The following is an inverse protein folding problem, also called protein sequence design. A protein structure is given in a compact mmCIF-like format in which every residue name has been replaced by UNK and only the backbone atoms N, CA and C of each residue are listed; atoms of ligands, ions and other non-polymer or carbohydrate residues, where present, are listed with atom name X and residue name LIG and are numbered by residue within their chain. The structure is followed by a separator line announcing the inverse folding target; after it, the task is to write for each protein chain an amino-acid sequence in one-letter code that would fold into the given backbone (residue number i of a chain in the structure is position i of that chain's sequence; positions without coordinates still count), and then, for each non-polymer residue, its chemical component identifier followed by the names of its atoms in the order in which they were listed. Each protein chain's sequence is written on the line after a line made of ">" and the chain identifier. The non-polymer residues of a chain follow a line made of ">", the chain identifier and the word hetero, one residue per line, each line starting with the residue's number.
data_IF_724354090311
#
_entry.id   IF_724354090311
#
_cell.length_a   1.000
_cell.length_b   1.000
_cell.length_c   1.000
_cell.angle_alpha   90.00
_cell.angle_beta   90.00
_cell.angle_gamma   90.00
#
_symmetry.space_group_name_H-M   'P 1'
#
loop_
_entity.id
_entity.type
_entity.pdbx_description
1 polymer ?
#
# COMPACT_ATOMS: atom_id res chain seq x y z
N UNK A 1 -20.32 -10.66 4.92
CA UNK A 1 -20.70 -9.92 5.87
C UNK A 1 -20.12 -9.22 6.63
N UNK A 2 -20.75 -8.03 6.98
CA UNK A 2 -19.81 -6.96 7.79
C UNK A 2 -20.54 -7.53 9.39
N UNK A 3 -19.47 -7.41 10.41
CA UNK A 3 -20.22 -7.19 11.72
C UNK A 3 -19.46 -6.04 12.52
N UNK A 4 -20.80 -4.72 12.88
CA UNK A 4 -20.23 -3.92 13.84
C UNK A 4 -19.74 -3.47 15.18
N UNK A 5 -19.30 -5.02 15.06
CA UNK A 5 -19.27 -4.86 16.88
C UNK A 5 -17.94 -5.55 16.57
N UNK A 6 -16.91 -6.04 15.68
CA UNK A 6 -15.92 -6.39 15.74
C UNK A 6 -14.94 -5.54 15.69
N UNK A 7 -13.62 -5.48 16.51
CA UNK A 7 -12.78 -5.25 17.22
C UNK A 7 -11.88 -4.83 15.60
N UNK A 8 -11.41 -3.60 15.93
CA UNK A 8 -10.44 -3.49 14.23
C UNK A 8 -9.02 -3.91 15.14
N UNK A 9 -8.04 -4.50 14.10
CA UNK A 9 -6.54 -4.70 14.23
C UNK A 9 -6.12 -3.67 14.69
N UNK A 10 -6.07 -2.38 14.55
CA UNK A 10 -5.46 -1.41 15.08
C UNK A 10 -5.87 -1.12 16.39
N UNK A 11 -7.03 -1.58 16.99
CA UNK A 11 -7.72 -1.31 18.63
C UNK A 11 -7.00 -2.49 19.00
N UNK A 12 -6.66 -3.51 18.77
CA UNK A 12 -6.27 -4.89 19.82
C UNK A 12 -4.10 -4.83 19.89
N UNK A 13 -4.01 -4.49 18.44
CA UNK A 13 -2.51 -3.78 18.92
C UNK A 13 -2.10 -2.95 19.71
N UNK A 14 -1.54 -3.56 20.87
CA UNK A 14 -1.33 -2.59 22.20
C UNK A 14 -0.15 -1.54 21.99
N UNK A 15 0.76 -2.23 20.73
CA UNK A 15 1.36 -0.68 20.61
C UNK A 15 1.24 0.18 19.39
N UNK A 16 0.18 -0.18 18.81
CA UNK A 16 -0.08 0.75 17.63
C UNK A 16 0.42 0.31 16.17
N UNK A 17 1.31 -0.09 16.46
CA UNK A 17 2.40 -0.86 15.19
C UNK A 17 1.59 -1.75 14.58
N UNK A 18 0.96 -1.38 12.69
CA UNK A 18 0.23 -2.03 12.05
C UNK A 18 1.11 -3.75 11.23
N UNK A 19 2.27 -3.26 11.05
CA UNK A 19 3.30 -4.47 10.36
C UNK A 19 3.77 -5.76 10.88
N UNK A 20 3.64 -6.75 9.95
CA UNK A 20 4.28 -8.19 10.55
C UNK A 20 5.08 -8.32 9.61
N UNK A 21 5.66 -9.51 9.23
CA UNK A 21 6.37 -10.21 8.35
C UNK A 21 6.03 -11.61 8.41
N UNK A 22 5.32 -11.61 7.10
CA UNK A 22 4.42 -13.32 7.19
C UNK A 22 5.69 -14.21 6.00
N UNK A 23 5.94 -15.31 5.88
CA UNK A 23 5.92 -16.38 4.70
C UNK A 23 5.43 -16.18 3.88
N UNK A 24 5.68 -16.40 2.58
CA UNK A 24 4.54 -16.12 1.14
C UNK A 24 3.79 -16.81 1.40
N UNK A 25 3.97 -18.12 1.85
CA UNK A 25 3.24 -19.33 2.23
C UNK A 25 1.78 -18.73 2.55
N UNK A 26 2.12 -17.95 4.04
CA UNK A 26 0.70 -17.04 4.36
C UNK A 26 0.57 -16.16 4.27
N UNK A 27 0.98 -15.19 3.58
CA UNK A 27 0.32 -14.41 2.63
C UNK A 27 -0.68 -14.74 1.16
N UNK A 28 -0.04 -15.99 1.01
CA UNK A 28 -1.28 -16.48 0.01
C UNK A 28 -2.22 -17.10 0.16
N UNK A 29 -2.24 -17.08 1.46
CA UNK A 29 -3.78 -17.51 2.41
C UNK A 29 -3.65 -18.65 2.71
N UNK A 30 -2.13 -19.61 2.85
CA UNK A 30 -2.13 -21.07 3.93
C UNK A 30 -2.40 -20.53 5.23
N UNK A 31 -2.93 -20.98 6.02
CA UNK A 31 -3.01 -21.01 7.44
C UNK A 31 -1.30 -20.71 8.19
N UNK A 32 -2.12 -19.88 9.17
CA UNK A 32 -0.79 -19.47 10.48
C UNK A 32 -0.47 -21.04 10.78
N UNK A 33 0.35 -21.98 10.95
CA UNK A 33 0.31 -22.52 11.73
C UNK A 33 1.36 -22.60 12.66
N UNK A 34 2.52 -21.72 12.91
CA UNK A 34 3.44 -20.69 13.69
C UNK A 34 3.72 -19.41 14.10
N UNK A 35 3.22 -18.52 15.17
CA UNK A 35 3.35 -17.54 15.36
C UNK A 35 3.82 -16.98 16.40
N UNK A 36 4.67 -15.53 16.47
CA UNK A 36 4.98 -15.18 17.66
C UNK A 36 5.71 -13.72 17.48
N UNK A 37 6.15 -13.56 18.76
CA UNK A 37 6.14 -11.85 18.68
C UNK A 37 7.45 -11.30 19.41
N UNK A 38 8.28 -10.65 18.95
CA UNK A 38 9.66 -10.36 18.73
C UNK A 38 9.78 -8.77 19.01
N UNK A 39 10.55 -8.12 19.34
CA UNK A 39 11.32 -6.71 19.35
C UNK A 39 10.75 -6.51 18.16
N UNK A 40 10.04 -5.25 18.02
CA UNK A 40 10.26 -4.68 16.35
C UNK A 40 11.45 -4.14 15.83
N UNK A 41 11.41 -4.83 14.52
CA UNK A 41 12.86 -4.15 14.09
C UNK A 41 13.00 -3.05 12.96
N UNK A 42 11.95 -2.05 12.91
CA UNK A 42 11.65 -0.96 12.25
C UNK A 42 10.57 -0.23 13.06
N UNK A 43 10.75 1.17 13.08
CA UNK A 43 9.40 1.69 13.09
C UNK A 43 8.19 1.25 12.56
N UNK A 44 7.11 1.26 13.03
CA UNK A 44 5.82 0.58 13.04
C UNK A 44 5.59 -0.75 12.83
N UNK A 45 6.79 -1.57 13.14
CA UNK A 45 6.83 -3.14 13.06
C UNK A 45 6.50 -3.94 14.10
N UNK A 46 4.90 -4.32 13.98
CA UNK A 46 4.31 -4.89 15.33
C UNK A 46 4.82 -5.81 16.04
N UNK A 47 6.26 -6.56 15.62
CA UNK A 47 7.08 -7.48 16.09
C UNK A 47 6.65 -8.90 15.81
N UNK A 48 5.37 -8.86 15.28
CA UNK A 48 4.67 -10.13 14.65
C UNK A 48 5.20 -10.88 14.13
N UNK A 49 5.35 -12.30 13.68
CA UNK A 49 5.78 -13.03 12.88
C UNK A 49 5.28 -14.15 12.29
N UNK A 50 4.78 -14.15 10.99
CA UNK A 50 3.82 -15.21 10.90
C UNK A 50 3.92 -16.98 10.00
N UNK A 51 3.88 -17.78 10.18
CA UNK A 51 4.38 -19.11 9.17
C UNK A 51 3.36 -19.80 9.54
N UNK A 52 3.49 -21.08 7.92
CA UNK A 52 2.35 -22.17 8.10
C UNK A 52 2.66 -23.10 9.53
N UNK A 53 4.03 -22.75 9.74
CA UNK A 53 4.61 -24.11 10.53
C UNK A 53 5.36 -25.42 10.09
N UNK A 54 5.25 -25.67 8.30
CA UNK A 54 5.97 -26.51 7.90
C UNK A 54 6.95 -25.78 6.76
N UNK A 55 7.91 -24.72 7.24
CA UNK A 55 8.77 -24.08 6.28
C UNK A 55 10.20 -25.10 6.44
N UNK A 56 10.85 -25.60 5.39
CA UNK A 56 11.63 -26.25 5.38
C UNK A 56 13.09 -25.01 5.78
N UNK A 57 14.15 -25.73 6.34
CA UNK A 57 15.14 -24.72 6.33
C UNK A 57 15.43 -24.40 5.36
N UNK A 58 15.51 -24.73 4.21
CA UNK A 58 16.01 -24.09 2.69
C UNK A 58 14.57 -22.80 2.72
N UNK A 59 13.87 -23.06 2.66
CA UNK A 59 13.01 -22.03 2.68
C UNK A 59 13.28 -20.74 3.62
N UNK A 60 13.52 -21.34 5.13
CA UNK A 60 13.32 -20.48 5.75
C UNK A 60 14.55 -19.59 5.78
N UNK A 61 16.35 -19.64 4.38
CA UNK A 61 17.21 -19.32 4.39
C UNK A 61 16.88 -18.40 3.09
N UNK A 62 15.79 -18.46 2.25
CA UNK A 62 15.71 -17.68 1.19
C UNK A 62 15.04 -16.26 1.73
N UNK A 63 15.33 -15.30 1.46
CA UNK A 63 14.46 -14.04 1.85
C UNK A 63 13.59 -13.45 0.98
N UNK A 64 13.18 -14.33 -0.03
CA UNK A 64 12.07 -13.85 -1.10
C UNK A 64 11.19 -14.81 -0.30
N UNK A 65 10.99 -15.46 0.50
CA UNK A 65 10.28 -16.71 0.94
C UNK A 65 9.38 -15.77 1.68
N UNK A 66 9.66 -14.32 2.00
CA UNK A 66 8.83 -13.12 3.44
C UNK A 66 8.40 -12.24 2.60
N UNK A 67 7.42 -11.12 3.53
CA UNK A 67 6.91 -10.23 2.83
C UNK A 67 6.43 -9.75 3.80
N UNK A 68 6.69 -8.45 4.26
CA UNK A 68 5.95 -7.67 5.14
C UNK A 68 4.66 -7.08 4.78
N UNK A 69 3.74 -7.24 5.62
CA UNK A 69 2.30 -7.14 5.60
C UNK A 69 1.65 -6.29 6.62
N UNK A 70 0.33 -5.71 6.62
CA UNK A 70 -0.19 -5.54 7.49
C UNK A 70 -0.75 -6.44 8.52
N UNK A 71 -1.16 -6.54 10.16
CA UNK A 71 -1.79 -7.32 10.70
C UNK A 71 -3.31 -7.66 10.24
N UNK A 72 -4.04 -6.68 9.46
CA UNK A 72 -5.41 -6.81 8.78
C UNK A 72 -5.52 -7.34 8.21
N UNK A 73 -4.51 -7.93 7.21
CA UNK A 73 -3.96 -8.57 5.67
C UNK A 73 -3.67 -10.00 6.22
N UNK A 74 -2.96 -10.74 7.13
CA UNK A 74 -3.02 -11.56 7.52
C UNK A 74 -4.48 -12.05 7.80
N UNK A 75 -5.15 -11.62 9.20
CA UNK A 75 -6.21 -11.81 9.73
C UNK A 75 -7.60 -11.75 8.38
N UNK A 76 -7.28 -11.34 7.53
CA UNK A 76 -8.22 -11.33 6.26
C UNK A 76 -8.36 -13.27 6.13
N UNK A 77 -7.45 -13.95 6.23
CA UNK A 77 -7.66 -15.28 5.68
C UNK A 77 -7.28 -16.18 7.16
N UNK A 78 -6.72 -15.62 8.22
CA UNK A 78 -6.19 -16.67 9.58
C UNK A 78 -7.16 -15.32 10.45
N UNK A 79 -8.45 -15.35 10.52
CA UNK A 79 -9.40 -14.73 11.54
C UNK A 79 -9.39 -15.04 12.81
N UNK A 80 -8.69 -16.40 13.26
CA UNK A 80 -8.57 -16.28 14.41
C UNK A 80 -7.42 -16.24 15.05
N UNK A 81 -5.97 -15.62 14.75
CA UNK A 81 -5.40 -14.70 15.00
C UNK A 81 -5.46 -13.85 15.60
N UNK A 82 -6.45 -13.27 15.59
CA UNK A 82 -7.53 -11.94 16.12
C UNK A 82 -7.09 -11.87 17.65
N UNK A 83 -7.36 -13.06 18.34
CA UNK A 83 -7.46 -13.60 19.44
C UNK A 83 -5.70 -13.24 20.31
N UNK A 84 -4.70 -13.71 19.58
CA UNK A 84 -3.65 -13.77 20.29
C UNK A 84 -2.87 -11.96 20.18
N UNK A 85 -2.88 -11.41 18.90
CA UNK A 85 -2.45 -10.11 18.64
C UNK A 85 -1.91 -9.06 19.95
N UNK A 86 -2.71 -9.39 21.03
CA UNK A 86 -2.80 -8.12 22.35
C UNK A 86 -1.45 -8.86 23.01
N UNK A 87 -0.79 -10.34 22.69
CA UNK A 87 0.01 -10.97 23.38
C UNK A 87 1.49 -10.00 23.59
N UNK A 88 1.99 -10.17 24.44
CA UNK A 88 3.15 -9.41 24.46
C UNK A 88 4.44 -9.96 23.94
N UNK A 89 5.64 -9.41 23.94
CA UNK A 89 6.76 -9.78 22.83
C UNK A 89 7.48 -11.08 23.85
N UNK A 90 7.65 -12.30 22.93
CA UNK A 90 8.14 -12.74 24.20
C UNK A 90 7.32 -14.18 23.37
N UNK A 91 6.24 -13.94 22.93
CA UNK A 91 4.78 -14.57 23.26
C UNK A 91 5.45 -15.57 21.68
N UNK A 92 5.19 -17.12 21.81
CA UNK A 92 4.75 -17.87 20.17
C UNK A 92 3.73 -18.43 20.84
N UNK A 93 3.28 -18.88 19.48
CA UNK A 93 2.23 -19.54 19.65
C UNK A 93 2.32 -20.91 18.39
N UNK A 94 1.94 -22.11 18.68
CA UNK A 94 1.91 -22.80 17.71
C UNK A 94 0.77 -23.44 17.31
N UNK A 95 -0.06 -24.00 15.95
CA UNK A 95 -1.55 -24.73 16.00
C UNK A 95 -1.25 -25.92 15.73
N UNK A 96 -2.06 -26.57 16.83
CA UNK A 96 -1.83 -28.15 16.71
C UNK A 96 -2.82 -28.61 15.43
N UNK A 97 -3.13 -30.24 15.46
CA UNK A 97 -4.00 -30.99 14.86
C UNK A 97 -4.99 -30.91 14.57
N UNK A 98 -5.60 -30.30 15.93
CA UNK A 98 -6.78 -30.06 16.66
C UNK A 98 -7.36 -28.48 16.18
N UNK A 99 -6.46 -28.01 14.99
CA UNK A 99 -6.81 -26.54 14.46
C UNK A 99 -6.19 -25.32 15.97
N UNK A 100 -6.36 -25.85 17.14
CA UNK A 100 -5.58 -24.67 18.49
C UNK A 100 -4.57 -24.49 18.61
N UNK A 101 -4.12 -22.98 18.95
CA UNK A 101 -3.54 -22.48 19.51
C UNK A 101 -2.80 -22.82 21.02
N UNK A 102 -1.51 -23.45 20.27
CA UNK A 102 -1.09 -23.82 22.00
C UNK A 102 -0.15 -22.54 22.37
N UNK A 103 0.39 -21.91 23.72
CA UNK A 103 1.19 -21.12 23.97
C UNK A 103 2.46 -21.70 23.76
N UNK A 104 3.52 -21.74 22.75
CA UNK A 104 5.08 -21.93 23.07
C UNK A 104 5.47 -21.07 24.12
N UNK A 105 6.04 -21.59 25.00
CA UNK A 105 6.31 -20.45 25.89
C UNK A 105 7.51 -19.24 25.59
N UNK A 106 7.31 -18.40 26.44
CA UNK A 106 8.47 -17.76 26.66
C UNK A 106 9.56 -17.67 26.30
N UNK A 107 10.58 -17.43 24.96
CA UNK A 107 11.33 -17.95 24.05
C UNK A 107 11.35 -18.37 22.95
N UNK A 108 12.50 -17.93 22.30
CA UNK A 108 12.20 -18.30 21.15
C UNK A 108 12.85 -19.96 20.79
N UNK A 109 12.05 -20.90 19.85
CA UNK A 109 12.33 -22.46 20.05
C UNK A 109 13.70 -21.92 18.38
N UNK A 110 14.79 -22.95 19.04
CA UNK A 110 15.72 -23.34 17.54
C UNK A 110 15.32 -24.68 17.02
N UNK A 111 15.14 -24.21 15.48
CA UNK A 111 15.22 -25.36 14.52
C UNK A 111 16.06 -26.30 14.67
N UNK A 112 16.19 -27.77 15.22
CA UNK A 112 16.89 -28.98 14.17
C UNK A 112 15.72 -30.18 13.61
N UNK A 113 16.86 -30.64 12.35
CA UNK A 113 16.44 -32.01 11.71
C UNK A 113 17.26 -33.16 12.35
N UNK A 114 16.15 -33.80 12.66
CA UNK A 114 16.45 -35.18 12.84
C UNK A 114 15.04 -36.25 12.33
N UNK A 115 14.79 -36.29 11.11
CA UNK A 115 14.24 -37.33 10.97
C UNK A 115 12.53 -36.44 10.57
N UNK A 116 11.65 -37.53 9.70
CA UNK A 116 10.46 -37.36 9.70
C UNK A 116 9.29 -36.82 10.07
N UNK A 117 9.99 -36.38 12.02
CA UNK A 117 8.88 -35.98 12.80
C UNK A 117 9.40 -34.78 13.73
N UNK A 118 9.07 -33.30 13.53
CA UNK A 118 9.55 -32.46 14.56
C UNK A 118 8.88 -32.29 16.31
N UNK A 119 9.87 -32.91 17.01
CA UNK A 119 9.29 -32.48 18.28
C UNK A 119 10.72 -31.27 19.51
N UNK A 120 9.56 -31.04 20.32
CA UNK A 120 10.27 -29.69 20.94
C UNK A 120 10.83 -29.86 22.41
N UNK A 121 12.20 -29.75 22.99
CA UNK A 121 12.54 -29.74 24.41
C UNK A 121 13.03 -28.81 24.68
N UNK A 122 12.73 -28.12 26.34
CA UNK A 122 13.24 -26.67 26.63
C UNK A 122 14.60 -26.87 27.14
N UNK A 123 15.50 -26.05 26.77
CA UNK A 123 17.11 -25.76 27.39
C UNK A 123 17.32 -24.48 27.54
N UNK A 124 17.98 -24.50 28.90
CA UNK A 124 18.34 -23.01 29.17
C UNK A 124 19.72 -22.65 29.09
N UNK A 125 19.42 -21.93 27.56
CA UNK A 125 20.91 -21.55 27.42
C UNK A 125 20.51 -19.98 26.47
N UNK A 126 20.97 -18.98 26.32
CA UNK A 126 20.83 -17.97 25.50
C UNK A 126 21.54 -18.28 24.24
N UNK A 127 21.06 -17.93 23.21
CA UNK A 127 21.39 -18.68 21.62
C UNK A 127 22.20 -17.09 21.02
N UNK A 128 22.59 -16.97 20.00
CA UNK A 128 23.00 -15.52 19.45
C UNK A 128 21.91 -15.15 18.53
N UNK A 129 21.68 -13.95 18.94
CA UNK A 129 20.79 -13.12 18.03
C UNK A 129 21.41 -13.25 16.34
N UNK A 130 20.84 -13.80 15.30
CA UNK A 130 21.13 -13.30 14.57
C UNK A 130 20.23 -12.08 13.24
N UNK A 131 20.55 -11.19 14.20
CA UNK A 131 19.81 -9.81 13.84
C UNK A 131 19.49 -9.57 12.47
N UNK A 132 18.93 -9.89 11.99
CA UNK A 132 18.94 -9.21 10.28
C UNK A 132 18.43 -8.30 10.06
N UNK A 133 19.54 -7.30 9.68
CA UNK A 133 20.09 -6.11 9.06
C UNK A 133 19.03 -5.86 7.41
N UNK A 134 17.71 -5.82 7.33
CA UNK A 134 17.27 -5.61 6.19
C UNK A 134 18.23 -4.69 5.24
N UNK A 135 18.31 -4.93 4.34
CA UNK A 135 19.48 -4.06 2.84
C UNK A 135 18.41 -3.01 2.77
N UNK A 136 19.25 -1.47 2.74
CA UNK A 136 19.03 -0.83 2.25
C UNK A 136 17.42 -0.28 2.08
N UNK A 137 17.52 -0.66 1.08
CA UNK A 137 16.52 -0.46 -0.26
C UNK A 137 15.11 -1.13 0.43
N UNK A 138 14.86 -2.25 0.66
CA UNK A 138 14.31 -3.11 1.88
C UNK A 138 13.37 -2.00 2.75
N UNK A 139 14.90 -1.64 3.61
CA UNK A 139 14.35 -0.74 4.83
C UNK A 139 13.49 0.12 4.40
N UNK A 140 13.99 1.28 3.60
CA UNK A 140 13.41 2.62 2.62
C UNK A 140 12.35 2.18 1.88
N UNK A 141 11.79 0.83 1.04
CA UNK A 141 10.54 0.29 0.97
C UNK A 141 9.40 0.28 2.27
N UNK A 142 9.50 -0.12 3.09
CA UNK A 142 8.83 -0.58 4.35
C UNK A 142 8.66 0.80 5.44
N UNK A 143 9.86 1.86 5.51
CA UNK A 143 9.48 2.95 6.41
C UNK A 143 8.54 4.02 5.73
N UNK A 144 8.81 3.98 3.75
CA UNK A 144 7.96 5.05 3.02
C UNK A 144 6.63 4.41 2.90
N UNK A 145 6.56 3.20 2.84
CA UNK A 145 4.77 2.27 2.86
C UNK A 145 4.43 2.93 4.56
N UNK A 146 4.84 2.65 5.50
CA UNK A 146 4.78 2.56 6.72
C UNK A 146 4.42 4.36 6.92
N UNK A 147 5.22 5.57 6.47
CA UNK A 147 5.19 7.15 6.59
C UNK A 147 4.01 7.53 5.82
N UNK A 148 3.51 6.76 4.86
CA UNK A 148 2.28 6.81 3.75
C UNK A 148 1.19 6.14 4.66
N UNK A 149 1.12 5.15 5.31
CA UNK A 149 -0.24 4.75 5.63
C UNK A 149 -0.33 5.74 6.81
N UNK A 150 0.19 5.91 7.69
CA UNK A 150 -0.45 7.01 8.76
C UNK A 150 -0.43 8.11 8.73
N UNK A 151 -0.08 8.56 7.35
CA UNK A 151 0.11 9.82 6.61
C UNK A 151 -1.62 10.05 6.16
N UNK A 152 -1.95 9.38 5.13
CA UNK A 152 -3.03 8.87 5.04
C UNK A 152 -4.28 8.27 5.89
N UNK A 153 -3.81 7.70 7.18
CA UNK A 153 -4.72 7.61 7.93
C UNK A 153 -5.08 8.18 8.63
N UNK A 154 -4.22 10.06 9.38
CA UNK A 154 -4.41 11.08 9.84
C UNK A 154 -5.42 11.73 8.87
N UNK A 155 -4.77 12.13 7.84
CA UNK A 155 -5.73 13.07 6.35
C UNK A 155 -6.67 12.60 6.06
N UNK A 156 -6.86 11.32 6.19
CA UNK A 156 -8.49 10.78 5.21
C UNK A 156 -8.45 9.76 5.67
N UNK A 157 -8.48 8.78 6.56
CA UNK A 157 -8.89 8.24 7.14
C UNK A 157 -8.66 6.58 7.52
N UNK A 158 -8.85 6.02 8.93
CA UNK A 158 -8.40 5.24 9.82
C UNK A 158 -8.75 3.53 8.74
N UNK A 159 -9.72 3.10 7.92
CA UNK A 159 -9.97 2.26 7.79
C UNK A 159 -9.62 2.20 6.19
N UNK A 160 -9.03 1.40 5.82
CA UNK A 160 -8.23 1.10 4.54
C UNK A 160 -8.19 -0.39 4.31
N UNK A 161 -7.79 -0.89 2.99
CA UNK A 161 -7.35 -2.17 2.48
C UNK A 161 -6.15 -1.70 1.64
N UNK A 162 -4.87 -2.59 1.87
CA UNK A 162 -3.64 -2.98 0.97
C UNK A 162 -4.47 -4.01 -0.54
N UNK A 163 -4.40 -3.03 -1.18
CA UNK A 163 -4.53 -3.30 -2.49
C UNK A 163 -3.23 -4.39 -3.63
N UNK A 164 -3.04 -5.45 -3.63
CA UNK A 164 -1.80 -6.35 -4.05
C UNK A 164 -2.17 -6.25 -5.49
N UNK A 165 -1.02 -5.18 -6.43
CA UNK A 165 -1.32 -5.42 -7.86
C UNK A 165 -0.07 -5.90 -8.35
N UNK A 166 0.33 -6.54 -9.94
CA UNK A 166 1.41 -6.88 -10.19
C UNK A 166 2.67 -6.28 -10.16
N UNK A 167 2.71 -5.34 -10.53
CA UNK A 167 4.05 -4.43 -9.91
C UNK A 167 3.97 -3.77 -8.58
N UNK A 168 3.13 -3.06 -8.38
CA UNK A 168 3.09 -2.09 -7.11
C UNK A 168 1.67 -2.79 -5.92
N UNK A 169 2.07 -2.21 -4.93
CA UNK A 169 0.61 -1.89 -3.92
C UNK A 169 0.15 -0.82 -3.97
N UNK A 170 -1.43 -0.56 -3.84
CA UNK A 170 -2.38 0.76 -3.77
C UNK A 170 -2.61 0.79 -1.49
N UNK A 171 -3.01 1.41 -1.40
CA UNK A 171 -4.07 1.98 -0.30
C UNK A 171 -5.26 2.00 -0.75
N UNK A 172 -5.86 1.32 -0.48
CA UNK A 172 -7.26 1.97 -0.70
C UNK A 172 -8.07 2.24 0.61
N UNK A 173 -8.66 3.62 0.43
CA UNK A 173 -9.43 4.09 1.73
C UNK A 173 -10.58 4.15 1.55
N UNK A 174 -11.54 3.60 2.34
CA UNK A 174 -12.68 3.54 2.62
C UNK A 174 -13.59 5.04 3.05
N UNK A 175 -14.77 4.81 2.34
CA UNK A 175 -15.52 6.79 2.15
C UNK A 175 -15.88 6.47 4.18
N UNK A 176 -15.84 7.86 4.59
CA UNK A 176 -16.33 8.04 6.23
C UNK A 176 -16.82 9.38 6.40
N UNK A 177 -17.15 9.89 7.47
CA UNK A 177 -17.43 11.03 7.83
C UNK A 177 -17.04 12.62 7.26
N UNK A 178 -15.81 12.31 7.54
CA UNK A 178 -14.83 13.49 6.88
C UNK A 178 -14.96 13.43 4.83
N UNK A 179 -14.75 11.91 4.65
CA UNK A 179 -14.62 12.08 2.87
C UNK A 179 -15.49 11.25 2.37
N UNK A 180 -16.64 11.38 1.83
CA UNK A 180 -17.76 10.34 1.66
C UNK A 180 -17.14 9.68 0.09
N UNK A 181 -16.18 9.51 -0.09
CA UNK A 181 -15.48 8.82 -1.25
C UNK A 181 -14.33 7.96 -1.04
N UNK A 182 -14.10 7.08 -1.86
CA UNK A 182 -13.02 6.00 -1.87
C UNK A 182 -11.53 7.09 -2.21
N UNK A 183 -10.43 6.35 -1.52
CA UNK A 183 -8.95 7.12 -1.97
C UNK A 183 -8.01 5.70 -2.44
N UNK A 184 -7.75 5.79 -3.55
CA UNK A 184 -6.47 4.91 -4.10
C UNK A 184 -5.17 5.58 -3.64
N UNK A 185 -4.22 5.44 -3.07
CA UNK A 185 -3.07 5.77 -2.95
C UNK A 185 -1.84 4.65 -3.61
N UNK A 186 -1.07 5.07 -4.69
CA UNK A 186 -0.06 4.24 -4.98
C UNK A 186 1.00 3.74 -3.37
N UNK A 187 1.51 2.65 -3.11
CA UNK A 187 2.53 2.44 -2.51
C UNK A 187 4.00 1.70 -2.61
N UNK A 188 5.22 2.60 -2.71
CA UNK A 188 6.18 2.21 -3.30
C UNK A 188 7.27 2.54 -4.37
N UNK A 189 6.31 3.89 -5.47
CA UNK A 189 6.64 4.49 -5.80
C UNK A 189 7.85 5.35 -5.40
N UNK A 190 7.27 6.00 -3.99
CA UNK A 190 8.74 6.96 -3.40
C UNK A 190 9.93 6.48 -3.04
N UNK A 191 10.03 4.63 -3.02
CA UNK A 191 10.73 4.67 -2.89
C UNK A 191 12.60 4.42 -3.01
N UNK A 192 12.13 4.58 -4.32
CA UNK A 192 13.33 5.16 -5.11
C UNK A 192 12.94 6.42 -5.66
N UNK A 193 14.10 7.54 -6.15
CA UNK A 193 14.20 8.42 -6.46
C UNK A 193 14.47 8.42 -7.93
N UNK A 194 13.13 9.47 -8.13
CA UNK A 194 12.84 9.56 -9.73
C UNK A 194 13.76 10.33 -10.39
N UNK A 195 14.50 10.70 -11.86
CA UNK A 195 15.40 11.28 -12.20
C UNK A 195 15.06 12.58 -12.42
N UNK A 196 15.00 13.73 -11.51
CA UNK A 196 14.35 14.77 -11.25
C UNK A 196 15.90 15.73 -12.21
N UNK A 197 15.56 16.55 -13.12
CA UNK A 197 16.66 17.22 -13.73
C UNK A 197 17.07 18.40 -12.17
N UNK A 198 18.43 18.49 -12.75
CA UNK A 198 19.73 19.48 -11.59
C UNK A 198 18.86 20.55 -11.43
N UNK A 199 18.47 21.47 -12.26
CA UNK A 199 17.69 22.22 -12.07
C UNK A 199 16.48 22.66 -10.75
N UNK A 200 15.65 21.56 -10.50
CA UNK A 200 14.76 21.39 -9.25
C UNK A 200 15.44 20.02 -8.32
N UNK A 201 16.46 20.16 -8.65
CA UNK A 201 17.48 19.14 -7.29
C UNK A 201 16.74 19.83 -5.19
N UNK A 202 17.06 21.45 -6.09
CA UNK A 202 16.89 22.25 -4.32
C UNK A 202 14.97 22.18 -3.86
N UNK A 203 14.23 21.49 -4.90
CA UNK A 203 12.65 21.39 -4.34
C UNK A 203 12.23 20.01 -3.89
N UNK A 204 13.22 19.37 -4.26
CA UNK A 204 12.73 17.70 -3.31
C UNK A 204 11.78 17.07 -3.82
N UNK A 205 11.76 17.44 -5.14
CA UNK A 205 10.81 16.44 -5.76
C UNK A 205 11.08 14.95 -6.42
N UNK A 206 12.21 14.56 -5.80
CA UNK A 206 12.68 13.09 -6.43
C UNK A 206 11.23 11.98 -5.90
N UNK A 207 10.80 12.60 -4.86
CA UNK A 207 9.90 11.02 -4.41
C UNK A 207 8.26 11.42 -4.29
N UNK A 208 7.64 11.00 -4.85
CA UNK A 208 5.72 11.11 -5.04
C UNK A 208 5.60 9.73 -4.92
N UNK A 209 3.92 9.72 -4.48
CA UNK A 209 3.02 8.97 -4.53
C UNK A 209 1.45 9.26 -5.24
N UNK A 210 1.05 8.47 -6.01
CA UNK A 210 -0.49 8.98 -6.84
C UNK A 210 -1.30 8.75 -6.17
N UNK A 211 -2.78 9.33 -6.05
CA UNK A 211 -3.68 9.22 -5.96
C UNK A 211 -4.51 9.07 -6.89
N UNK A 212 -5.75 8.40 -6.77
CA UNK A 212 -7.26 9.03 -7.48
C UNK A 212 -8.39 8.82 -6.23
N UNK A 213 -9.31 9.53 -6.88
CA UNK A 213 -10.77 9.32 -5.50
C UNK A 213 -11.53 9.07 -6.08
N UNK A 214 -12.57 8.38 -6.08
CA UNK A 214 -13.38 7.42 -6.49
C UNK A 214 -14.90 7.90 -5.50
N UNK A 215 -15.98 7.60 -6.60
CA UNK A 215 -17.62 7.91 -5.93
C UNK A 215 -18.13 6.75 -5.24
N UNK A 216 -18.89 7.23 -3.94
CA UNK A 216 -18.90 6.31 -3.25
C UNK A 216 -20.18 5.59 -3.97
N UNK A 217 -20.35 5.34 -4.98
CA UNK A 217 -22.06 4.28 -5.19
C UNK A 217 -22.10 2.88 -4.70
N UNK A 218 -21.32 2.36 -3.96
CA UNK A 218 -21.44 1.10 -3.89
C UNK A 218 -19.86 0.45 -3.42
N UNK A 219 -19.73 -0.73 -3.15
CA UNK A 219 -18.18 -1.31 -2.51
C UNK A 219 -17.72 -1.14 -4.34
N UNK A 220 -16.77 -1.09 -3.81
CA UNK A 220 -15.17 -0.32 -4.89
C UNK A 220 -14.38 -1.60 -5.62
N UNK A 221 -14.28 -2.37 -4.31
CA UNK A 221 -13.14 -3.67 -4.60
C UNK A 221 -13.30 -4.22 -5.34
N UNK A 222 -14.38 -5.21 -5.76
CA UNK A 222 -14.58 -5.92 -6.79
C UNK A 222 -14.56 -4.85 -8.45
N UNK A 223 -14.77 -3.80 -8.37
CA UNK A 223 -14.86 -3.09 -9.25
C UNK A 223 -13.38 -2.30 -9.74
N UNK A 224 -12.44 -2.88 -9.33
CA UNK A 224 -11.01 -2.60 -9.11
C UNK A 224 -10.53 -3.86 -9.97
N UNK A 225 -10.89 -4.87 -10.21
CA UNK A 225 -10.38 -6.38 -10.79
C UNK A 225 -10.63 -6.06 -11.79
N UNK A 226 -10.36 -7.66 -12.83
CA UNK A 226 -10.80 -7.72 -13.81
C UNK A 226 -12.30 -7.48 -14.23
N UNK A 227 -12.60 -7.19 -14.90
CA UNK A 227 -14.07 -7.39 -15.25
C UNK A 227 -15.17 -6.47 -14.20
N UNK A 228 -14.97 -5.70 -13.41
CA UNK A 228 -15.01 -4.31 -13.06
C UNK A 228 -15.15 -3.00 -13.72
N UNK A 229 -16.25 -2.13 -13.73
CA UNK A 229 -16.38 -1.00 -14.26
C UNK A 229 -14.82 -0.19 -14.39
N UNK A 230 -13.94 -0.54 -13.09
CA UNK A 230 -12.94 0.39 -12.77
C UNK A 230 -11.69 -0.36 -13.09
N UNK A 231 -11.84 -1.52 -13.93
CA UNK A 231 -10.40 -2.29 -13.60
C UNK A 231 -9.46 -1.52 -14.42
N UNK A 232 -9.94 -0.42 -15.11
CA UNK A 232 -8.26 -0.50 -15.40
C UNK A 232 -7.36 0.91 -14.58
N UNK A 233 -8.23 1.51 -13.36
CA UNK A 233 -7.65 2.41 -12.31
C UNK A 233 -6.80 2.07 -11.57
N UNK A 234 -6.49 0.85 -11.38
CA UNK A 234 -5.27 0.26 -10.47
C UNK A 234 -4.20 0.06 -11.35
N UNK A 235 -4.17 -0.80 -12.55
CA UNK A 235 -3.03 -0.59 -13.83
C UNK A 235 -2.72 0.22 -14.58
N UNK A 236 -3.56 1.91 -14.82
CA UNK A 236 -3.51 2.80 -14.97
C UNK A 236 -2.25 3.64 -14.29
N UNK A 237 -3.00 3.50 -12.28
CA UNK A 237 -1.68 4.24 -11.68
C UNK A 237 -0.18 3.71 -11.96
N UNK A 238 -0.63 2.25 -11.95
CA UNK A 238 0.82 1.45 -11.77
C UNK A 238 1.97 1.92 -12.99
N UNK A 239 0.79 1.89 -14.20
CA UNK A 239 1.51 2.29 -15.26
C UNK A 239 2.29 3.66 -15.14
N UNK A 240 1.51 4.86 -14.92
CA UNK A 240 2.17 6.19 -14.25
C UNK A 240 3.18 6.12 -13.20
N UNK A 241 3.18 5.51 -12.19
CA UNK A 241 4.19 5.56 -11.14
C UNK A 241 5.50 5.13 -11.37
N UNK A 242 5.50 3.78 -12.58
CA UNK A 242 6.32 3.29 -13.10
C UNK A 242 6.72 4.41 -14.59
N UNK A 243 6.51 5.28 -14.78
CA UNK A 243 7.45 6.02 -16.07
C UNK A 243 8.73 5.98 -15.80
N UNK A 244 8.62 7.40 -14.23
CA UNK A 244 10.07 7.43 -13.77
C UNK A 244 11.48 6.17 -14.51
N UNK A 245 10.80 4.97 -14.02
CA UNK A 245 11.33 3.88 -13.37
C UNK A 245 12.44 3.12 -15.05
N UNK A 246 11.23 3.22 -15.75
CA UNK A 246 11.28 2.85 -17.74
C UNK A 246 11.55 3.51 -18.34
N UNK A 247 11.43 4.96 -18.40
CA UNK A 247 11.62 5.59 -19.14
C UNK A 247 12.82 6.56 -18.77
N UNK A 248 12.99 6.79 -17.69
CA UNK A 248 14.53 7.82 -17.35
C UNK A 248 13.71 9.50 -17.20
N UNK A 249 12.28 9.29 -17.16
CA UNK A 249 11.65 10.43 -16.72
C UNK A 249 11.62 10.99 -15.43
N UNK A 250 10.70 11.66 -15.08
CA UNK A 250 10.17 12.22 -13.59
C UNK A 250 9.14 12.84 -13.34
N UNK A 251 7.85 12.87 -12.52
CA UNK A 251 6.73 13.24 -12.61
C UNK A 251 6.19 14.39 -11.55
N UNK A 252 5.93 15.38 -11.81
CA UNK A 252 5.43 16.54 -10.94
C UNK A 252 4.28 17.12 -11.51
N UNK A 253 3.55 18.33 -10.99
CA UNK A 253 2.40 19.06 -10.97
C UNK A 253 2.48 19.25 -12.24
N UNK A 254 1.54 19.29 -13.07
CA UNK A 254 0.87 19.33 -14.55
C UNK A 254 1.70 18.39 -15.61
N UNK A 255 2.19 17.46 -15.47
CA UNK A 255 2.87 16.38 -16.30
C UNK A 255 1.86 15.95 -17.07
N UNK A 256 1.82 15.39 -18.56
CA UNK A 256 0.45 14.96 -19.26
C UNK A 256 1.62 13.25 -19.37
N UNK A 257 0.47 12.46 -18.96
CA UNK A 257 0.92 11.16 -19.13
C UNK A 257 -0.33 10.22 -20.57
N UNK A 258 0.01 10.36 -21.75
CA UNK A 258 -1.02 9.69 -22.89
C UNK A 258 -1.42 8.19 -22.43
N UNK A 259 -2.65 8.25 -22.41
CA UNK A 259 -2.63 6.11 -22.76
C UNK A 259 -2.58 5.36 -24.04
N UNK A 260 -1.43 5.26 -24.44
CA UNK A 260 -0.88 4.87 -25.52
C UNK A 260 -0.49 5.80 -26.46
N UNK A 261 0.08 5.58 -27.59
CA UNK A 261 0.60 5.80 -28.76
C UNK A 261 0.21 5.22 -30.27
N UNK A 262 -1.25 5.67 -31.04
CA UNK A 262 -2.20 6.46 -30.60
C UNK A 262 -3.21 6.65 -29.09
N UNK A 263 -3.35 7.61 -28.59
CA UNK A 263 -4.22 7.65 -27.29
C UNK A 263 -5.06 7.09 -27.24
N UNK A 264 -5.58 6.22 -26.65
CA UNK A 264 -6.71 5.36 -26.43
C UNK A 264 -7.85 5.47 -24.90
N UNK A 265 -9.22 5.55 -25.20
CA UNK A 265 -10.02 5.64 -23.52
C UNK A 265 -9.24 4.57 -23.12
N UNK A 266 -9.39 4.80 -21.54
CA UNK A 266 -8.68 3.86 -20.57
C UNK A 266 -9.94 2.35 -20.67
N UNK A 267 -11.32 2.65 -20.76
CA UNK A 267 -12.35 2.06 -20.57
C UNK A 267 -13.49 2.16 -21.83
N UNK A 268 -14.18 1.00 -21.70
CA UNK A 268 -15.48 1.30 -22.75
C UNK A 268 -16.63 2.17 -21.86
N UNK A 269 -17.00 2.90 -23.08
CA UNK A 269 -18.08 4.05 -22.30
C UNK A 269 -17.77 5.32 -21.96
N UNK A 270 -16.22 5.80 -22.01
CA UNK A 270 -15.79 6.98 -21.76
C UNK A 270 -14.37 7.47 -22.57
N UNK A 271 -14.29 8.56 -22.67
CA UNK A 271 -13.46 9.13 -23.84
C UNK A 271 -12.25 9.69 -23.24
N UNK A 272 -12.21 9.41 -21.65
CA UNK A 272 -10.80 9.86 -21.21
C UNK A 272 -9.57 8.84 -21.81
N UNK A 273 -8.71 9.74 -22.06
CA UNK A 273 -7.65 8.72 -23.06
C UNK A 273 -6.49 9.35 -22.38
N UNK A 274 -5.93 9.79 -21.19
CA UNK A 274 -4.52 10.17 -20.76
C UNK A 274 -5.05 11.19 -18.84
N UNK A 275 -3.71 11.42 -18.57
CA UNK A 275 -4.02 11.68 -17.15
C UNK A 275 -2.87 13.15 -17.01
N UNK A 276 -3.14 14.22 -16.10
CA UNK A 276 -2.49 15.54 -15.81
C UNK A 276 -2.50 15.36 -14.43
N UNK A 277 -1.35 15.39 -13.93
CA UNK A 277 -1.32 15.34 -12.29
C UNK A 277 -0.91 16.68 -12.24
N UNK A 278 -2.35 16.78 -10.85
CA UNK A 278 -2.48 17.85 -10.28
C UNK A 278 -2.43 17.64 -8.78
N UNK A 279 -2.89 18.96 -8.09
CA UNK A 279 -2.37 18.65 -6.40
C UNK A 279 -3.88 18.06 -5.54
N UNK A 280 -3.37 17.18 -4.46
CA UNK A 280 -4.88 16.67 -4.27
C UNK A 280 -5.77 17.47 -3.26
N UNK A 281 -6.29 18.35 -4.33
CA UNK A 281 -6.93 19.18 -3.86
C UNK A 281 -8.50 19.16 -2.93
N UNK A 282 -9.12 17.86 -2.62
CA UNK A 282 -9.83 17.42 -2.12
C UNK A 282 -9.34 17.11 -0.51
N UNK A 283 -8.28 17.41 -0.29
CA UNK A 283 -7.46 17.45 0.57
C UNK A 283 -6.39 18.40 1.29
N UNK A 284 -6.79 18.73 2.64
CA UNK A 284 -6.29 19.93 2.78
C UNK A 284 -4.35 19.75 2.49
N UNK A 285 -3.80 21.56 2.18
CA UNK A 285 -2.83 21.20 1.49
C UNK A 285 -1.58 20.76 2.73
N UNK A 286 -2.14 20.36 3.85
CA UNK A 286 -0.63 19.84 4.87
C UNK A 286 -0.53 18.30 4.63
N UNK A 287 -1.43 17.50 3.68
CA UNK A 287 -2.00 16.56 3.40
C UNK A 287 -0.59 16.28 2.32
N UNK A 288 -0.01 16.86 1.35
CA UNK A 288 0.20 17.33 -0.39
C UNK A 288 1.93 16.62 0.40
N UNK A 289 1.99 16.82 1.29
CA UNK A 289 3.63 16.82 1.24
C UNK A 289 3.61 15.78 2.73
N UNK A 290 4.80 14.96 2.75
CA UNK A 290 4.77 14.11 3.63
C UNK A 290 6.32 14.26 3.75
N UNK A 291 6.81 14.78 4.88
CA UNK A 291 8.43 14.70 5.46
C UNK A 291 8.66 13.00 5.84
N UNK A 292 10.09 12.66 5.61
CA UNK A 292 11.26 11.56 5.76
C UNK A 292 12.09 11.69 6.30
N UNK A 293 11.95 11.61 7.45
CA UNK A 293 13.83 11.75 8.31
C UNK A 293 15.09 11.31 7.17
N UNK A 294 15.71 11.88 6.91
CA UNK A 294 16.86 12.00 6.19
C UNK A 294 17.11 11.29 5.01
N UNK A 295 15.73 12.02 4.40
CA UNK A 295 15.39 11.08 2.94
C UNK A 295 14.33 12.32 2.37
N UNK A 296 14.15 13.74 2.46
CA UNK A 296 13.74 14.56 2.42
C UNK A 296 12.01 14.59 2.26
N UNK A 297 11.23 14.33 1.60
CA UNK A 297 9.78 14.27 1.66
C UNK A 297 9.19 13.90 0.26
N UNK A 298 8.15 13.13 0.85
CA UNK A 298 7.62 12.61 -0.43
C UNK A 298 6.16 13.06 -0.80
N UNK A 299 5.87 13.82 -2.21
CA UNK A 299 4.94 14.54 -2.22
C UNK A 299 3.65 13.47 -3.00
N UNK A 300 2.20 14.36 -2.89
CA UNK A 300 1.19 13.59 -3.12
C UNK A 300 0.61 13.85 -4.70
N UNK A 301 0.71 13.48 -5.94
CA UNK A 301 -0.44 14.09 -6.92
C UNK A 301 -1.35 13.44 -7.62
N UNK A 302 -2.35 14.37 -7.22
CA UNK A 302 -3.91 13.61 -7.74
C UNK A 302 -3.60 13.47 -9.35
N UNK A 303 -3.97 11.99 -9.79
CA UNK A 303 -3.96 11.71 -11.18
C UNK A 303 -5.40 12.20 -11.43
N UNK A 304 -5.51 12.85 -12.32
CA UNK A 304 -6.49 13.28 -13.23
C UNK A 304 -6.94 13.09 -14.69
N UNK A 305 -7.54 12.02 -14.90
CA UNK A 305 -8.15 11.15 -16.01
C UNK A 305 -9.15 12.70 -16.88
N UNK A 306 -8.41 12.58 -18.34
CA UNK A 306 -8.29 13.93 -19.18
C UNK A 306 -8.88 13.41 -20.73
N UNK A 307 -9.34 13.90 -21.65
CA UNK A 307 -9.91 14.04 -23.07
C UNK A 307 -8.41 14.67 -24.05
N UNK A 308 -8.43 14.12 -24.51
CA UNK A 308 -7.38 14.21 -25.96
C UNK A 308 -7.04 15.87 -25.95
N UNK A 309 -8.53 16.60 -26.11
CA UNK A 309 -8.75 18.17 -26.56
C UNK A 309 -8.73 18.74 -25.00
N UNK A 310 -8.16 18.43 -23.56
CA UNK A 310 -8.11 19.06 -22.88
C UNK A 310 -6.16 18.63 -22.57
N UNK A 311 -5.78 18.00 -23.05
CA UNK A 311 -4.56 17.91 -23.19
C UNK A 311 -3.84 18.97 -24.21
N UNK A 312 -4.31 18.95 -25.09
CA UNK A 312 -4.23 19.88 -26.65
C UNK A 312 -4.44 21.73 -25.95
N UNK A 313 -5.90 21.53 -24.96
CA UNK A 313 -6.05 23.04 -24.78
C UNK A 313 -4.63 23.06 -23.50
N UNK A 314 -4.02 22.53 -22.90
CA UNK A 314 -3.20 22.59 -21.72
C UNK A 314 -1.90 23.10 -22.38
N UNK A 315 -1.83 22.51 -23.93
CA UNK A 315 -0.34 23.05 -24.44
C UNK A 315 -0.60 24.38 -24.44
N UNK A 316 -2.10 24.74 -25.12
CA UNK A 316 -2.01 26.39 -25.40
C UNK A 316 -2.62 27.33 -24.48
N UNK A 317 -3.33 26.51 -22.29
CA UNK A 317 -3.30 27.57 -22.07
C UNK A 317 -2.68 27.46 -20.23
N UNK A 318 -1.73 26.47 -20.24
CA UNK A 318 -1.11 25.69 -18.82
C UNK A 318 -1.89 24.98 -18.15
N UNK A 319 -1.09 24.20 -17.87
CA UNK A 319 -1.98 23.37 -16.51
C UNK A 319 -3.03 23.58 -15.91
N UNK A 320 -2.50 24.91 -15.03
CA UNK A 320 -3.25 25.83 -13.67
C UNK A 320 -5.07 26.00 -14.38
N UNK A 321 -4.90 26.45 -15.77
CA UNK A 321 -5.97 26.56 -16.18
C UNK A 321 -6.87 25.89 -16.53
N UNK A 322 -6.39 24.63 -16.90
CA UNK A 322 -6.93 23.38 -17.10
C UNK A 322 -7.67 22.97 -16.06
N UNK A 323 -6.30 22.26 -14.95
CA UNK A 323 -6.96 22.13 -13.74
C UNK A 323 -7.92 22.52 -12.97
N UNK A 324 -7.64 23.87 -12.71
CA UNK A 324 -9.25 24.71 -12.07
C UNK A 324 -10.43 24.70 -12.63
N UNK A 325 -10.10 24.70 -13.80
CA UNK A 325 -11.43 24.69 -15.15
C UNK A 325 -12.11 23.07 -14.68
N UNK A 326 -11.21 21.63 -14.78
CA UNK A 326 -11.59 20.78 -14.19
C UNK A 326 -12.35 21.20 -13.04
N UNK A 327 -11.71 21.21 -11.90
CA UNK A 327 -12.47 21.16 -10.57
C UNK A 327 -13.56 21.86 -10.75
N UNK A 328 -13.74 23.22 -11.05
CA UNK A 328 -14.82 23.85 -10.84
C UNK A 328 -16.17 23.87 -11.47
N UNK A 329 -15.98 22.94 -12.88
CA UNK A 329 -17.36 22.18 -13.63
C UNK A 329 -17.20 20.90 -13.33
N UNK A 330 -16.40 19.98 -12.98
CA UNK A 330 -16.74 18.45 -12.99
C UNK A 330 -16.07 18.23 -11.74
N UNK A 331 -15.88 18.83 -10.31
CA UNK A 331 -15.05 18.30 -9.35
C UNK A 331 -13.26 17.70 -9.46
N UNK A 332 -13.43 17.06 -8.67
CA UNK A 332 -12.13 16.11 -8.64
C UNK A 332 -12.55 14.77 -8.42
N UNK A 333 -13.67 13.90 -8.03
CA UNK A 333 -13.23 12.55 -8.24
C UNK A 333 -13.88 12.15 -9.64
N UNK A 334 -13.23 10.76 -9.74
CA UNK A 334 -13.36 9.91 -10.78
C UNK A 334 -14.73 9.84 -11.66
N UNK A 335 -14.95 10.66 -12.44
CA UNK A 335 -16.19 10.94 -13.02
C UNK A 335 -16.24 10.49 -14.82
N UNK A 336 -16.41 8.94 -14.84
CA UNK A 336 -16.20 8.91 -15.99
C UNK A 336 -17.25 9.28 -17.88
N UNK A 337 -18.35 10.20 -17.19
CA UNK A 337 -19.14 10.62 -18.07
C UNK A 337 -18.79 12.19 -18.03
N UNK A 338 -17.98 12.72 -17.10
CA UNK A 338 -17.83 13.97 -17.31
C UNK A 338 -18.27 14.74 -18.28
N UNK A 339 -17.95 16.19 -18.50
CA UNK A 339 -18.45 16.72 -19.59
C UNK A 339 -16.81 16.93 -19.68
N UNK A 340 -16.35 17.00 -21.40
CA UNK A 340 -15.30 17.89 -21.47
C UNK A 340 -15.13 19.40 -21.70
N UNK A 341 -14.27 19.66 -20.65
CA UNK A 341 -14.02 21.36 -20.85
C UNK A 341 -13.68 22.17 -22.05
N UNK A 342 -12.86 21.38 -23.17
CA UNK A 342 -12.26 21.87 -24.08
C UNK A 342 -13.93 22.17 -25.17
N UNK A 343 -14.97 21.60 -25.06
CA UNK A 343 -15.46 22.31 -25.85
C UNK A 343 -16.90 23.31 -25.43
N UNK A 344 -17.38 23.81 -26.18
CA UNK A 344 -17.98 24.80 -25.74
C UNK A 344 -19.80 23.90 -25.46
N UNK A 345 -20.36 24.60 -24.18
CA UNK A 345 -21.66 23.68 -23.38
C UNK A 345 -22.11 24.78 -24.15
#
# INVERSE_FOLDING_TARGET
>A
MYDPGEETVSEINVDGNIFCLAGRQVTQSRPVGYMYREAPNFSGDSGWRFFTGSESDEYMRDLRNYKICTLEEICIYNRDIKAFLHASRGAAFLRDKDNTFTVFGVGEPEPQTTGNTLWWKASTGTPGSAQRKAGKREKEEICHAQAIVRHCCEHIGDKYRVLRMPQMDFLLLFPNRRHGFYTLVSMGMSARDMPVPKEFETLGLSRAELLICLENNGPVEDELYPGGRLDFVAPMLEKIALTPFNSGNWLGYGHTLPNGSPMRPYCGGTKLCGAILDTPRMFQSIFWNLPVEKQGKIHFYAVVPVYKEEIEMKARKGADEVLSRIEKRCGTLLNLQRRNIARKF
#
